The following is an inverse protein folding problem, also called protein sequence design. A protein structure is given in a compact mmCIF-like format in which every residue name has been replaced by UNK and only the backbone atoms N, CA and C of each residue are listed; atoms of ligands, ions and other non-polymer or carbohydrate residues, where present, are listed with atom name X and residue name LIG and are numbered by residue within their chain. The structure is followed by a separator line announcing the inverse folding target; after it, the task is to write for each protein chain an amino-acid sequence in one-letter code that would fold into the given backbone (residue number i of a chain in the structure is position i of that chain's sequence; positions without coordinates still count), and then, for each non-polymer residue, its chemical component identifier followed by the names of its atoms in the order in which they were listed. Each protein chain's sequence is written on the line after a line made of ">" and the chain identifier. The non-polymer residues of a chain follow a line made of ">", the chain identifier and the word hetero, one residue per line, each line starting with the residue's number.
data_IF_809872495476
#
_entry.id   IF_809872495476
#
_cell.length_a   1.000
_cell.length_b   1.000
_cell.length_c   1.000
_cell.angle_alpha   90.00
_cell.angle_beta   90.00
_cell.angle_gamma   90.00
#
_symmetry.space_group_name_H-M   'P 1'
#
loop_
_entity.id
_entity.type
_entity.pdbx_description
1 polymer ?
#
# COMPACT_ATOMS: atom_id res chain seq x y z
N UNK A 1 -17.78 -21.30 -7.44
CA UNK A 1 -16.42 -21.09 -6.32
C UNK A 1 -15.59 -20.16 -7.65
N UNK A 2 -15.78 -18.52 -7.56
CA UNK A 2 -14.59 -17.84 -7.88
C UNK A 2 -13.35 -17.61 -7.35
N UNK A 3 -12.55 -17.89 -7.74
CA UNK A 3 -10.76 -17.56 -7.49
C UNK A 3 -10.60 -16.11 -8.09
N UNK A 4 -9.96 -15.38 -7.42
CA UNK A 4 -9.07 -14.27 -7.44
C UNK A 4 -7.86 -14.59 -7.37
N UNK A 5 -7.02 -14.38 -8.47
CA UNK A 5 -5.75 -14.17 -8.13
C UNK A 5 -4.52 -12.98 -8.31
N UNK A 6 -3.94 -12.18 -7.61
CA UNK A 6 -3.71 -10.79 -7.98
C UNK A 6 -2.15 -10.32 -7.27
N UNK A 7 -1.14 -9.76 -8.12
CA UNK A 7 0.13 -9.43 -7.50
C UNK A 7 -0.47 -8.05 -6.41
N UNK A 8 0.46 -7.95 -5.10
CA UNK A 8 0.23 -7.38 -4.30
C UNK A 8 1.02 -5.90 -4.52
N UNK A 9 0.06 -4.75 -4.42
CA UNK A 9 0.40 -3.44 -4.64
C UNK A 9 -0.08 -2.42 -3.85
N UNK A 10 1.21 -1.28 -3.47
CA UNK A 10 1.07 -0.41 -2.55
C UNK A 10 -0.09 0.52 -2.50
N UNK A 11 -0.81 0.63 -1.75
CA UNK A 11 -2.32 1.49 -1.75
C UNK A 11 -3.37 0.90 -2.66
N UNK A 12 -3.71 -0.21 -2.77
CA UNK A 12 -4.49 -0.64 -3.84
C UNK A 12 -5.65 0.08 -4.06
N UNK A 13 -5.98 0.28 -5.46
CA UNK A 13 -7.16 1.14 -6.30
C UNK A 13 -8.18 0.24 -5.81
N UNK A 14 -9.43 1.16 -6.65
CA UNK A 14 -10.88 0.69 -6.12
C UNK A 14 -11.25 -0.55 -6.58
N UNK A 15 -10.76 -0.77 -8.17
CA UNK A 15 -10.86 -1.76 -9.41
C UNK A 15 -10.31 -3.41 -7.96
N UNK A 16 -9.27 -2.90 -7.79
CA UNK A 16 -8.47 -4.28 -7.00
C UNK A 16 -9.56 -4.69 -5.78
N UNK A 17 -9.85 -3.51 -5.39
CA UNK A 17 -10.96 -3.59 -4.27
C UNK A 17 -12.03 -4.44 -4.42
N UNK A 18 -13.00 -4.41 -6.28
CA UNK A 18 -14.02 -4.77 -6.37
C UNK A 18 -13.67 -6.16 -6.56
N UNK A 19 -11.90 -6.41 -7.18
CA UNK A 19 -11.84 -8.25 -7.37
C UNK A 19 -11.62 -8.48 -6.38
N UNK A 20 -11.53 -8.20 -4.96
CA UNK A 20 -11.51 -9.13 -3.99
C UNK A 20 -13.04 -9.03 -3.59
N UNK A 21 -13.77 -8.22 -3.66
CA UNK A 21 -15.12 -8.27 -3.39
C UNK A 21 -15.83 -9.16 -4.01
N UNK A 22 -15.85 -9.47 -5.58
CA UNK A 22 -16.05 -10.43 -6.70
C UNK A 22 -15.91 -11.57 -6.38
N UNK A 23 -14.77 -11.96 -5.08
CA UNK A 23 -14.48 -13.79 -5.50
C UNK A 23 -14.34 -14.07 -4.10
N UNK A 24 -14.54 -15.54 -4.41
CA UNK A 24 -15.21 -16.13 -3.23
C UNK A 24 -13.43 -16.80 -2.12
N UNK A 25 -12.79 -16.82 -2.69
CA UNK A 25 -11.30 -17.15 -2.55
C UNK A 25 -10.25 -16.00 -3.55
N UNK A 26 -9.70 -15.03 -2.37
CA UNK A 26 -8.68 -13.92 -3.26
C UNK A 26 -7.40 -14.94 -2.69
N UNK A 27 -6.20 -14.93 -3.65
CA UNK A 27 -4.82 -15.68 -3.69
C UNK A 27 -4.09 -13.98 -3.55
N UNK A 28 -3.16 -13.99 -2.79
CA UNK A 28 -2.24 -13.05 -2.75
C UNK A 28 -0.99 -13.30 -3.39
N UNK A 29 -0.74 -13.19 -4.92
CA UNK A 29 0.49 -13.42 -5.77
C UNK A 29 1.83 -12.20 -5.10
N UNK A 30 2.23 -12.95 -3.67
CA UNK A 30 3.43 -12.51 -3.37
C UNK A 30 4.81 -12.86 -3.46
N UNK A 31 4.83 -14.19 -4.03
CA UNK A 31 5.83 -15.34 -4.18
C UNK A 31 6.20 -15.45 -5.51
N UNK A 32 6.41 -13.89 -6.03
CA UNK A 32 6.42 -13.98 -7.01
C UNK A 32 8.33 -12.93 -6.95
N UNK A 33 8.94 -12.77 -8.08
CA UNK A 33 10.18 -11.78 -8.43
C UNK A 33 9.58 -10.31 -8.15
N UNK A 34 10.28 -9.87 -7.64
CA UNK A 34 10.38 -8.08 -7.22
C UNK A 34 10.64 -7.52 -8.47
N UNK A 35 9.92 -6.33 -9.28
CA UNK A 35 10.00 -5.72 -9.84
C UNK A 35 10.51 -4.39 -9.51
N UNK A 36 11.58 -3.88 -9.43
CA UNK A 36 12.00 -2.06 -8.92
C UNK A 36 11.52 -1.42 -9.69
N UNK A 37 11.29 -1.32 -10.50
CA UNK A 37 10.22 -0.36 -11.67
C UNK A 37 8.87 -0.62 -12.00
N UNK A 38 8.32 -1.51 -11.29
CA UNK A 38 7.05 -1.76 -10.97
C UNK A 38 6.37 -0.48 -10.39
N UNK A 39 4.86 -1.65 -9.59
CA UNK A 39 4.16 -0.70 -8.41
C UNK A 39 3.89 -1.41 -7.40
N UNK A 40 4.49 -2.59 -7.02
CA UNK A 40 4.70 -3.27 -5.90
C UNK A 40 4.83 -2.25 -4.66
N UNK A 41 5.78 -1.21 -4.99
CA UNK A 41 6.65 -0.09 -3.80
C UNK A 41 5.65 1.28 -4.37
N UNK A 42 4.80 1.62 -5.40
CA UNK A 42 4.41 2.91 -5.59
C UNK A 42 3.44 2.90 -5.57
N UNK A 43 2.94 4.04 -5.61
CA UNK A 43 1.44 4.38 -6.50
C UNK A 43 1.60 6.12 -6.47
N UNK A 44 0.21 6.45 -7.30
CA UNK A 44 0.02 7.89 -7.47
C UNK A 44 -1.08 7.94 -6.87
N UNK A 45 -1.24 9.12 -6.02
CA UNK A 45 -2.70 9.84 -5.18
C UNK A 45 -2.65 11.21 -6.13
N UNK A 46 -4.03 11.91 -6.68
CA UNK A 46 -4.36 12.59 -6.36
C UNK A 46 -4.39 13.76 -5.61
N UNK A 47 -3.64 15.01 -6.10
CA UNK A 47 -3.93 16.29 -5.04
C UNK A 47 -4.12 17.67 -5.87
N UNK A 48 -4.21 18.69 -5.07
CA UNK A 48 -4.71 19.88 -5.67
C UNK A 48 -4.10 20.62 -6.59
N UNK A 49 -2.57 20.33 -7.00
CA UNK A 49 -1.45 20.58 -8.34
C UNK A 49 -1.57 19.39 -8.81
N UNK A 50 -2.37 17.86 -9.33
CA UNK A 50 -2.45 16.95 -10.05
C UNK A 50 -1.47 15.80 -9.40
N UNK A 51 -0.71 14.60 -10.18
CA UNK A 51 -0.81 13.35 -9.09
C UNK A 51 0.67 13.45 -9.09
N UNK A 52 0.71 12.56 -7.33
CA UNK A 52 1.88 12.81 -7.22
C UNK A 52 2.25 11.23 -6.42
N UNK A 53 3.52 10.86 -7.32
CA UNK A 53 3.98 9.73 -6.74
C UNK A 53 4.54 9.13 -5.24
N UNK A 54 3.80 8.73 -4.31
CA UNK A 54 4.44 8.09 -3.44
C UNK A 54 5.30 6.45 -3.67
N UNK A 55 6.31 6.74 -3.29
CA UNK A 55 7.45 5.58 -3.34
C UNK A 55 7.45 4.92 -1.73
N UNK A 56 7.30 3.93 -1.90
CA UNK A 56 7.88 2.99 0.18
C UNK A 56 9.92 2.65 -0.67
N UNK A 57 10.28 3.15 0.03
CA UNK A 57 11.75 2.64 -0.29
C UNK A 57 12.18 1.51 0.45
N UNK A 58 12.55 0.77 -0.27
CA UNK A 58 12.83 -0.38 -0.17
C UNK A 58 14.53 -1.28 -0.78
N UNK A 59 14.62 -1.95 0.06
CA UNK A 59 16.41 -2.72 -0.35
C UNK A 59 16.07 -4.25 -0.75
N UNK A 60 16.50 -4.42 -1.90
CA UNK A 60 16.22 -5.61 -2.86
C UNK A 60 17.37 -5.66 -4.10
N UNK A 61 17.31 -7.17 -3.89
CA UNK A 61 18.46 -7.31 -5.42
C UNK A 61 17.62 -7.83 -6.11
N UNK A 62 18.31 -8.26 -7.38
CA UNK A 62 18.32 -8.13 -8.62
C UNK A 62 18.01 -10.07 -8.84
N UNK A 63 16.50 -10.29 -9.01
CA UNK A 63 16.12 -11.52 -9.00
C UNK A 63 14.89 -12.36 -7.37
N UNK A 64 15.21 -11.18 -6.43
CA UNK A 64 14.43 -11.39 -5.19
C UNK A 64 13.41 -11.51 -5.18
N UNK A 65 12.67 -12.46 -4.56
CA UNK A 65 11.06 -12.99 -4.68
C UNK A 65 10.26 -11.38 -3.53
N UNK A 66 9.46 -10.71 -3.91
CA UNK A 66 8.57 -9.73 -3.35
C UNK A 66 8.14 -9.80 -1.86
N UNK A 67 8.07 -10.81 -1.75
CA UNK A 67 7.77 -11.40 -0.01
C UNK A 67 8.95 -11.25 0.78
N UNK A 68 10.51 -11.29 0.00
CA UNK A 68 11.57 -11.34 0.67
C UNK A 68 12.45 -9.77 1.12
N UNK A 69 11.33 -9.03 0.36
CA UNK A 69 11.87 -7.20 0.05
C UNK A 69 11.37 -6.60 1.01
N UNK A 70 12.13 -6.18 2.12
CA UNK A 70 12.52 -5.31 3.35
C UNK A 70 12.08 -4.00 2.94
N UNK A 71 11.57 -2.99 3.98
CA UNK A 71 11.73 -1.43 3.57
C UNK A 71 12.87 -0.85 4.48
N UNK A 72 13.12 0.34 3.56
CA UNK A 72 14.44 0.77 3.89
C UNK A 72 13.58 1.80 4.96
N UNK A 73 13.91 1.56 6.17
CA UNK A 73 13.11 2.71 7.16
C UNK A 73 14.48 3.53 7.43
N UNK A 74 15.29 4.28 6.67
CA UNK A 74 16.58 4.95 6.83
C UNK A 74 15.94 6.30 7.15
N UNK A 75 14.84 6.87 6.00
CA UNK A 75 14.51 7.82 6.20
C UNK A 75 13.00 7.58 6.36
N UNK A 76 12.43 9.02 7.06
CA UNK A 76 10.52 9.05 7.56
C UNK A 76 10.06 8.83 6.19
N UNK A 77 9.67 7.96 5.36
CA UNK A 77 8.87 7.69 4.27
C UNK A 77 7.55 7.85 4.83
N UNK A 78 7.15 7.26 5.98
CA UNK A 78 5.74 6.82 6.15
C UNK A 78 4.94 8.33 6.67
N UNK A 79 6.00 9.19 7.44
CA UNK A 79 5.28 10.79 7.90
C UNK A 79 5.60 11.40 6.59
N UNK A 80 6.34 11.15 5.61
CA UNK A 80 6.11 12.02 4.50
C UNK A 80 4.79 11.72 3.29
N UNK A 81 4.38 10.39 3.53
CA UNK A 81 3.26 9.92 2.51
C UNK A 81 2.05 10.58 3.45
N UNK A 82 2.00 10.12 4.53
CA UNK A 82 0.90 10.49 5.38
C UNK A 82 0.60 12.11 5.58
N UNK A 83 1.68 12.95 5.56
CA UNK A 83 1.39 14.24 5.53
C UNK A 83 0.94 14.65 4.32
N UNK A 84 0.99 13.93 2.95
CA UNK A 84 0.81 14.21 1.63
C UNK A 84 -0.53 14.01 1.67
N UNK A 85 -1.15 12.60 2.09
CA UNK A 85 -2.66 11.97 2.23
C UNK A 85 -3.39 13.34 2.79
N UNK A 86 -2.70 13.26 4.12
CA UNK A 86 -3.44 14.22 4.90
C UNK A 86 -4.05 15.26 4.25
N UNK A 87 -2.76 16.65 3.71
CA UNK A 87 -3.03 17.59 3.23
C UNK A 87 -3.65 17.56 2.01
N UNK A 88 -3.81 16.47 1.14
CA UNK A 88 -4.79 16.27 -0.30
C UNK A 88 -5.84 15.65 -0.26
N UNK A 89 -6.39 15.19 1.31
CA UNK A 89 -8.12 14.19 1.73
C UNK A 89 -8.25 14.98 2.70
N UNK A 90 -8.11 16.03 3.47
CA UNK A 90 -8.48 16.46 4.47
C UNK A 90 -9.45 16.86 4.48
N UNK A 91 -10.35 17.57 3.39
CA UNK A 91 -11.26 17.80 3.13
C UNK A 91 -12.20 16.86 2.28
N UNK A 92 -11.78 15.47 1.91
CA UNK A 92 -12.87 14.18 1.47
C UNK A 92 -13.37 14.23 2.19
N UNK A 93 -15.22 13.52 1.60
CA UNK A 93 -15.54 12.94 2.34
C UNK A 93 -15.26 11.77 2.97
N UNK A 94 -15.02 11.59 4.54
CA UNK A 94 -14.74 10.48 5.48
C UNK A 94 -13.30 10.34 5.85
N UNK A 95 -12.79 11.02 5.08
CA UNK A 95 -11.27 11.27 5.93
C UNK A 95 -11.26 11.05 7.35
N UNK A 96 -12.12 11.90 8.12
CA UNK A 96 -11.97 11.89 9.33
C UNK A 96 -12.67 10.71 9.84
N UNK A 97 -13.14 9.64 9.30
CA UNK A 97 -13.35 8.44 9.97
C UNK A 97 -12.30 7.91 9.28
N UNK A 98 -11.33 7.68 8.74
CA UNK A 98 -10.34 6.34 8.50
C UNK A 98 -8.67 7.52 8.59
N UNK A 99 -8.86 8.75 8.89
CA UNK A 99 -7.74 9.48 9.17
C UNK A 99 -7.01 8.90 10.51
N UNK A 100 -7.30 9.11 11.52
CA UNK A 100 -6.71 7.91 12.38
C UNK A 100 -5.90 6.28 12.17
N UNK A 101 -6.55 5.54 11.74
CA UNK A 101 -6.14 4.71 11.26
C UNK A 101 -4.91 4.81 9.94
N UNK A 102 -4.89 5.76 9.23
CA UNK A 102 -3.82 5.70 8.28
C UNK A 102 -2.59 6.52 9.09
N UNK A 103 -2.95 7.13 9.72
CA UNK A 103 -1.59 7.61 10.69
C UNK A 103 -1.00 7.12 11.30
N UNK A 104 -1.52 6.01 11.92
CA UNK A 104 -1.27 4.81 12.72
C UNK A 104 -0.53 3.82 11.63
N UNK A 105 -0.94 4.02 10.96
CA UNK A 105 -0.68 3.17 9.84
C UNK A 105 0.91 3.76 9.11
N UNK A 106 1.13 4.58 8.82
CA UNK A 106 2.22 5.55 8.81
C UNK A 106 2.97 5.97 9.47
N UNK A 107 2.64 5.89 11.25
CA UNK A 107 3.40 6.10 12.08
C UNK A 107 4.31 5.06 12.45
N UNK A 108 3.47 3.61 12.13
CA UNK A 108 4.05 2.17 12.24
C UNK A 108 5.49 2.13 11.47
N UNK A 109 6.59 1.65 12.11
CA UNK A 109 7.37 1.01 11.73
C UNK A 109 7.63 -0.59 10.85
N UNK A 110 6.95 -0.09 9.84
CA UNK A 110 6.97 -1.29 8.80
C UNK A 110 8.10 -1.78 7.94
N UNK A 111 8.37 -3.44 8.44
CA UNK A 111 9.05 -4.18 8.08
C UNK A 111 9.34 -4.98 7.08
N UNK A 112 8.20 -4.83 5.94
CA UNK A 112 8.06 -5.10 4.68
C UNK A 112 7.31 -4.28 3.83
N UNK A 113 6.99 -4.67 2.15
CA UNK A 113 5.96 -4.15 1.70
C UNK A 113 4.56 -4.63 1.64
N UNK A 114 4.81 -5.89 2.00
CA UNK A 114 3.51 -6.66 2.58
C UNK A 114 3.12 -6.42 3.98
N UNK A 115 3.98 -6.31 4.46
CA UNK A 115 3.21 -5.58 6.26
C UNK A 115 2.72 -4.51 5.89
N UNK A 116 3.04 -3.01 5.58
CA UNK A 116 2.28 -2.11 5.35
C UNK A 116 0.95 -2.63 4.60
N UNK A 117 0.87 -3.06 3.79
CA UNK A 117 -0.27 -3.48 2.92
C UNK A 117 -1.29 -3.83 3.73
N UNK A 118 -0.87 -4.96 4.28
CA UNK A 118 -1.95 -6.11 4.86
C UNK A 118 -1.99 -5.85 6.43
N UNK A 119 -1.09 -4.67 7.15
CA UNK A 119 -1.71 -4.52 8.62
C UNK A 119 -2.58 -3.61 8.35
N UNK A 120 -2.57 -2.42 7.73
CA UNK A 120 -3.61 -1.39 7.37
C UNK A 120 -5.05 -2.69 6.96
N UNK A 121 -5.00 -3.21 5.90
CA UNK A 121 -6.17 -4.09 5.63
C UNK A 121 -6.39 -5.00 6.60
N UNK A 122 -6.24 -5.46 7.74
CA UNK A 122 -6.80 -6.84 8.41
C UNK A 122 -7.13 -6.16 9.68
N UNK A 123 -6.66 -5.14 10.21
CA UNK A 123 -7.21 -4.52 11.27
C UNK A 123 -8.42 -3.15 11.21
N UNK A 124 -8.67 -3.29 9.97
CA UNK A 124 -9.66 -2.17 9.73
C UNK A 124 -10.82 -2.79 9.28
N UNK A 125 -10.94 -4.02 9.17
CA UNK A 125 -11.82 -5.42 8.36
C UNK A 125 -12.67 -6.13 9.72
N UNK A 126 -12.95 -5.38 11.09
CA UNK A 126 -13.56 -6.36 12.14
C UNK A 126 -14.86 -5.61 12.24
#
# INVERSE_FOLDING_TARGET
>A
MLVGIHQLHYLPWLRYMEKIARCDVFVVLDNIQFNKNGWQNRNRIKTAQGEVLLTVPVVAKAGQRLDEVLIQNTEPWGEKHWRTIEQSYRRAPYFRDYAGFLEETYGSRARSTVSIIWTAWLRGWR
#
